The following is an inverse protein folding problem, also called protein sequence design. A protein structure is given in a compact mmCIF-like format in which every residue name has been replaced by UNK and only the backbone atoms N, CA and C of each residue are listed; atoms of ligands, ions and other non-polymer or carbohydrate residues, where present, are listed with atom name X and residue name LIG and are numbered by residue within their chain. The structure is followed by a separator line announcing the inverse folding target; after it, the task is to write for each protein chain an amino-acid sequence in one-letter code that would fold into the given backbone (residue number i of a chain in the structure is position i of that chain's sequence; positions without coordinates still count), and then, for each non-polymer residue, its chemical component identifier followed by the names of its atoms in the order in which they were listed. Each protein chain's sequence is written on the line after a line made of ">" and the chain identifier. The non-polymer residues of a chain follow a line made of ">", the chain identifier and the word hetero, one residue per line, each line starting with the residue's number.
data_IF_963677869810
#
_entry.id   IF_963677869810
#
_cell.length_a   1.000
_cell.length_b   1.000
_cell.length_c   1.000
_cell.angle_alpha   90.00
_cell.angle_beta   90.00
_cell.angle_gamma   90.00
#
_symmetry.space_group_name_H-M   'P 1'
#
loop_
_entity.id
_entity.type
_entity.pdbx_description
1 polymer ?
#
# COMPACT_ATOMS: atom_id res chain seq x y z
N UNK A 1 11.41 2.37 -36.16
CA UNK A 1 11.10 2.49 -34.48
C UNK A 1 11.05 1.66 -33.70
N UNK A 2 11.98 0.88 -33.44
CA UNK A 2 11.89 -0.35 -32.41
C UNK A 2 10.72 -0.55 -31.59
N UNK A 3 9.69 -1.74 -30.87
CA UNK A 3 8.27 -1.38 -30.59
C UNK A 3 8.92 -1.48 -29.20
N UNK A 4 8.11 -1.13 -27.76
CA UNK A 4 8.52 -1.64 -26.91
C UNK A 4 8.74 -2.99 -26.61
N UNK A 5 8.18 -3.79 -27.06
CA UNK A 5 8.63 -5.32 -26.89
C UNK A 5 9.77 -5.90 -27.27
N UNK A 6 9.89 -5.42 -28.59
CA UNK A 6 11.37 -5.40 -29.28
C UNK A 6 12.43 -5.05 -28.61
N UNK A 7 12.35 -4.03 -27.98
CA UNK A 7 13.47 -3.81 -26.91
C UNK A 7 13.75 -4.08 -25.61
N UNK A 8 12.82 -4.97 -25.10
CA UNK A 8 12.80 -5.71 -24.06
C UNK A 8 13.10 -7.02 -24.46
N UNK A 9 12.83 -7.25 -25.45
CA UNK A 9 12.92 -8.78 -25.45
C UNK A 9 14.41 -8.64 -26.35
N UNK A 10 14.82 -8.10 -26.81
CA UNK A 10 16.13 -8.04 -27.15
C UNK A 10 17.44 -7.33 -26.54
N UNK A 11 17.18 -6.84 -24.68
CA UNK A 11 17.66 -6.24 -24.50
C UNK A 11 19.12 -6.78 -23.84
N UNK A 12 19.94 -6.14 -24.09
CA UNK A 12 21.60 -6.80 -24.14
C UNK A 12 22.31 -6.09 -23.40
N UNK A 13 21.76 -5.17 -21.98
CA UNK A 13 22.73 -4.54 -21.32
C UNK A 13 22.76 -5.33 -20.06
N UNK A 14 23.77 -4.38 -19.02
CA UNK A 14 24.03 -4.88 -18.03
C UNK A 14 22.60 -5.67 -17.59
N UNK A 15 22.65 -6.39 -16.32
CA UNK A 15 22.05 -6.69 -15.27
C UNK A 15 21.20 -5.55 -14.76
N UNK A 16 19.76 -5.85 -14.56
CA UNK A 16 19.39 -4.98 -13.58
C UNK A 16 17.97 -5.26 -13.08
N UNK A 17 17.52 -4.89 -11.84
CA UNK A 17 16.74 -5.28 -10.87
C UNK A 17 15.61 -4.25 -11.15
N UNK A 18 14.07 -3.87 -11.22
CA UNK A 18 13.53 -3.04 -11.22
C UNK A 18 12.15 -3.68 -10.32
N UNK A 19 12.21 -2.87 -9.26
CA UNK A 19 11.06 -2.86 -8.46
C UNK A 19 9.70 -2.06 -8.67
N UNK A 20 8.52 -3.21 -8.55
CA UNK A 20 7.31 -2.41 -8.69
C UNK A 20 7.09 -2.25 -7.54
N UNK A 21 6.70 -0.81 -7.20
CA UNK A 21 6.55 -0.48 -6.07
C UNK A 21 4.73 -0.07 -6.06
N UNK A 22 3.82 -0.46 -6.46
CA UNK A 22 2.81 -0.70 -6.81
C UNK A 22 1.86 -2.46 -6.94
N UNK A 23 0.96 -2.57 -5.88
CA UNK A 23 0.42 -3.79 -6.00
C UNK A 23 -0.34 -4.11 -7.06
N UNK A 24 -1.15 -3.27 -7.64
CA UNK A 24 -1.95 -3.19 -8.99
C UNK A 24 -0.74 -3.30 -10.45
N UNK A 25 0.80 -2.57 -10.44
CA UNK A 25 2.04 -3.14 -11.04
C UNK A 25 1.47 -4.64 -11.08
N UNK A 26 2.25 -5.25 -9.96
CA UNK A 26 2.42 -6.19 -9.87
C UNK A 26 1.53 -7.41 -10.44
N UNK A 27 0.22 -7.25 -10.25
CA UNK A 27 -0.81 -8.12 -9.96
C UNK A 27 -1.28 -7.78 -11.89
N UNK A 28 -0.82 -6.37 -12.57
CA UNK A 28 -1.01 -6.86 -14.11
C UNK A 28 0.19 -7.44 -14.84
N UNK A 29 1.14 -7.16 -14.52
CA UNK A 29 2.29 -7.75 -14.79
C UNK A 29 2.26 -9.07 -15.18
N UNK A 30 1.84 -9.51 -13.92
CA UNK A 30 1.26 -11.04 -13.67
C UNK A 30 0.49 -11.74 -14.26
N UNK A 31 -0.51 -10.68 -14.35
CA UNK A 31 -1.94 -11.26 -15.42
C UNK A 31 -1.45 -11.08 -16.90
N UNK A 32 -0.83 -10.17 -17.28
CA UNK A 32 -0.38 -10.22 -18.73
C UNK A 32 0.53 -10.37 -19.14
N UNK A 33 1.30 -11.62 -18.14
CA UNK A 33 2.33 -12.18 -18.19
C UNK A 33 3.58 -11.70 -19.24
N UNK A 34 3.76 -10.58 -18.65
CA UNK A 34 5.01 -9.68 -18.47
C UNK A 34 6.25 -10.15 -18.46
N UNK A 35 6.40 -10.79 -17.22
CA UNK A 35 7.31 -11.62 -16.61
C UNK A 35 7.87 -12.18 -17.83
N UNK A 36 7.50 -13.35 -18.51
CA UNK A 36 7.69 -14.20 -19.49
C UNK A 36 8.79 -13.91 -20.74
N UNK A 37 8.23 -12.58 -20.44
CA UNK A 37 8.99 -11.75 -22.83
C UNK A 37 10.21 -10.81 -21.92
N UNK A 38 10.50 -11.23 -20.48
CA UNK A 38 11.77 -10.76 -19.91
C UNK A 38 13.30 -11.55 -20.05
N UNK A 39 14.34 -10.90 -20.70
CA UNK A 39 15.80 -11.60 -20.88
C UNK A 39 15.92 -12.03 -19.56
N UNK A 40 16.74 -12.92 -19.22
CA UNK A 40 17.27 -13.14 -17.73
C UNK A 40 18.06 -12.10 -17.28
N UNK A 41 18.77 -11.29 -17.96
CA UNK A 41 19.38 -9.83 -17.29
C UNK A 41 18.35 -9.18 -16.53
N UNK A 42 17.06 -8.97 -16.66
CA UNK A 42 15.81 -7.87 -16.10
C UNK A 42 15.27 -8.72 -14.93
N UNK A 43 15.49 -8.15 -13.71
CA UNK A 43 14.51 -8.75 -12.93
C UNK A 43 13.57 -7.80 -12.44
N UNK A 44 12.47 -8.68 -12.26
CA UNK A 44 11.08 -7.57 -11.59
C UNK A 44 11.13 -8.40 -10.08
N UNK A 45 10.89 -7.15 -9.22
CA UNK A 45 10.96 -7.74 -7.51
C UNK A 45 9.52 -6.87 -7.57
N UNK A 46 8.64 -7.31 -6.31
CA UNK A 46 7.58 -6.68 -6.32
C UNK A 46 7.48 -5.90 -4.70
N UNK A 47 7.97 -5.20 -4.73
CA UNK A 47 8.16 -3.88 -3.58
C UNK A 47 6.82 -3.66 -2.98
N UNK A 48 6.80 -2.63 -1.54
CA UNK A 48 6.32 -2.66 -0.38
C UNK A 48 4.61 -1.64 -1.17
N UNK A 49 4.00 -1.92 -2.61
CA UNK A 49 3.06 -1.42 -2.81
C UNK A 49 1.65 -1.82 -2.77
N UNK A 50 1.59 -2.61 -1.78
CA UNK A 50 0.20 -2.98 -1.47
C UNK A 50 0.20 -2.08 -0.07
N UNK A 51 -0.91 -1.45 0.25
CA UNK A 51 -1.37 -0.88 1.53
C UNK A 51 -1.48 -1.83 2.55
N UNK A 52 -1.97 -3.01 2.18
CA UNK A 52 -2.88 -3.96 3.29
C UNK A 52 -1.43 -4.57 3.67
N UNK A 53 -0.62 -5.09 2.61
CA UNK A 53 0.79 -6.21 2.77
C UNK A 53 1.64 -5.22 3.89
N UNK A 54 1.37 -4.11 3.72
CA UNK A 54 2.88 -2.96 4.83
C UNK A 54 1.59 -2.57 5.99
N UNK A 55 0.60 -2.84 6.27
CA UNK A 55 0.15 -2.70 7.46
C UNK A 55 0.39 -3.76 8.79
N UNK A 56 1.13 -2.80 9.67
CA UNK A 56 1.53 -4.12 10.80
C UNK A 56 0.78 -4.67 11.12
N UNK A 57 1.18 -6.26 12.02
CA UNK A 57 0.08 -6.73 13.11
C UNK A 57 -0.58 -5.99 13.91
N UNK A 58 0.21 -4.93 14.62
CA UNK A 58 -0.87 -4.62 15.73
C UNK A 58 -1.75 -3.53 15.34
N UNK A 59 -1.72 -3.19 14.18
CA UNK A 59 -2.83 -2.43 13.37
C UNK A 59 -4.31 -3.43 14.02
N UNK A 60 -3.72 -4.49 13.53
CA UNK A 60 -5.13 -5.15 13.03
C UNK A 60 -5.46 -5.88 14.70
N UNK A 61 -4.18 -5.81 15.16
CA UNK A 61 -4.56 -6.08 16.86
C UNK A 61 -5.61 -4.92 17.91
N UNK A 62 -5.08 -3.81 17.60
CA UNK A 62 -5.95 -2.78 17.32
C UNK A 62 -7.63 -2.67 17.13
N UNK A 63 -7.43 -3.15 16.28
CA UNK A 63 -9.22 -3.08 15.51
C UNK A 63 -9.92 -4.39 16.02
N UNK A 64 -8.87 -5.41 16.50
CA UNK A 64 -9.82 -6.20 17.11
C UNK A 64 -9.76 -6.05 18.79
N UNK A 65 -9.43 -5.07 19.49
CA UNK A 65 -9.38 -4.41 20.58
C UNK A 65 -10.34 -3.81 20.55
N UNK A 66 -10.48 -2.75 19.31
CA UNK A 66 -12.11 -2.02 19.60
C UNK A 66 -13.29 -2.70 19.44
N UNK A 67 -12.98 -3.24 18.65
CA UNK A 67 -14.06 -4.48 18.41
C UNK A 67 -14.68 -5.15 19.78
N UNK A 68 -14.12 -5.88 20.46
CA UNK A 68 -14.23 -6.80 21.43
C UNK A 68 -14.15 -6.19 23.10
N UNK A 69 -12.83 -5.58 23.04
CA UNK A 69 -13.14 -5.00 24.13
C UNK A 69 -14.04 -3.76 24.66
N UNK A 70 -13.62 -2.50 23.26
CA UNK A 70 -14.70 -1.72 23.54
C UNK A 70 -15.85 -1.69 23.13
N UNK A 71 -16.45 -2.89 22.01
CA UNK A 71 -18.04 -3.07 21.51
C UNK A 71 -18.08 -1.62 20.19
N UNK A 72 -16.77 -1.50 19.64
CA UNK A 72 -16.93 -0.52 18.26
C UNK A 72 -17.47 -1.02 17.37
N UNK A 73 -18.00 -0.65 16.59
CA UNK A 73 -18.27 -1.32 14.81
C UNK A 73 -17.39 -0.86 14.25
N UNK A 74 -16.68 -2.27 13.98
CA UNK A 74 -15.39 -1.73 12.90
C UNK A 74 -16.07 -1.90 11.76
N UNK A 75 -15.65 -0.89 10.73
CA UNK A 75 -16.35 -0.67 9.46
C UNK A 75 -14.71 -0.37 8.69
N UNK A 76 -14.70 -1.57 7.66
CA UNK A 76 -13.36 -1.63 6.88
C UNK A 76 -13.18 -2.65 5.46
N UNK A 77 -12.55 -2.16 4.64
CA UNK A 77 -12.36 -2.56 3.11
C UNK A 77 -12.59 -4.29 3.20
N UNK A 78 -12.94 -5.18 2.48
CA UNK A 78 -13.18 -6.94 2.62
C UNK A 78 -11.36 -7.38 3.11
N UNK A 79 -10.46 -6.82 1.82
CA UNK A 79 -9.19 -7.26 2.32
C UNK A 79 -9.15 -7.72 3.75
N UNK A 80 -8.97 -6.69 4.58
CA UNK A 80 -8.42 -6.49 6.06
C UNK A 80 -8.86 -7.02 6.46
N UNK A 81 -10.25 -7.98 6.41
CA UNK A 81 -10.92 -9.05 7.29
C UNK A 81 -10.36 -10.14 7.35
N UNK A 82 -9.55 -10.48 6.44
CA UNK A 82 -8.87 -12.31 6.58
C UNK A 82 -7.33 -11.57 6.81
N UNK A 83 -6.74 -10.47 7.26
CA UNK A 83 -5.30 -10.15 7.50
C UNK A 83 -5.14 -10.95 8.77
N UNK A 84 -4.23 -11.30 8.81
CA UNK A 84 -3.92 -12.07 10.60
C UNK A 84 -3.47 -11.17 11.28
N UNK A 85 -3.84 -10.92 12.08
CA UNK A 85 -3.09 -10.34 13.71
C UNK A 85 -2.85 -11.28 14.32
N UNK A 86 -1.86 -10.92 15.72
CA UNK A 86 -1.15 -11.61 16.42
C UNK A 86 -2.15 -13.27 16.56
N UNK A 87 -2.94 -12.69 17.01
CA UNK A 87 -3.95 -14.68 17.62
C UNK A 87 -4.99 -15.01 16.80
N UNK A 88 -5.62 -13.94 16.18
CA UNK A 88 -6.60 -14.13 14.61
C UNK A 88 -7.11 -13.00 13.84
N UNK A 89 -7.69 -12.89 12.97
CA UNK A 89 -7.84 -11.84 11.94
C UNK A 89 -9.44 -11.30 12.64
N UNK A 90 -9.80 -9.97 11.61
CA UNK A 90 -11.34 -9.58 12.23
C UNK A 90 -12.03 -10.61 11.47
N UNK A 91 -11.91 -11.58 10.93
CA UNK A 91 -12.76 -12.44 10.45
C UNK A 91 -13.65 -13.71 11.77
N UNK A 92 -11.95 -13.72 12.59
CA UNK A 92 -12.09 -14.91 13.93
C UNK A 92 -12.63 -13.91 15.02
N UNK A 93 -12.37 -12.52 15.21
CA UNK A 93 -13.16 -11.92 15.96
C UNK A 93 -14.65 -11.50 15.76
N UNK A 94 -15.06 -11.49 14.47
CA UNK A 94 -16.77 -11.68 14.04
C UNK A 94 -17.33 -13.20 14.67
N UNK A 95 -16.61 -14.69 14.73
CA UNK A 95 -16.97 -15.10 15.35
C UNK A 95 -17.33 -15.25 17.16
N UNK A 96 -16.22 -14.45 17.46
CA UNK A 96 -16.10 -14.04 18.76
C UNK A 96 -17.34 -12.95 19.17
N UNK A 97 -18.19 -12.63 18.27
CA UNK A 97 -19.70 -11.46 18.48
C UNK A 97 -18.69 -9.88 17.94
N UNK A 98 -17.63 -9.81 17.25
CA UNK A 98 -17.12 -8.22 17.45
C UNK A 98 -17.87 -7.95 16.15
N UNK A 99 -18.84 -6.92 15.86
CA UNK A 99 -19.20 -6.16 14.79
C UNK A 99 -18.40 -5.49 13.64
N UNK A 100 -18.48 -6.19 12.61
CA UNK A 100 -17.12 -5.88 11.75
C UNK A 100 -18.51 -5.54 10.37
N UNK A 101 -18.13 -4.05 9.83
CA UNK A 101 -19.11 -3.86 8.59
C UNK A 101 -18.28 -3.86 7.58
N UNK A 102 -18.20 -4.61 6.28
CA UNK A 102 -17.61 -4.34 4.96
C UNK A 102 -18.05 -3.20 4.32
N UNK A 103 -16.93 -2.06 4.08
CA UNK A 103 -17.28 -1.00 3.20
C UNK A 103 -16.52 -0.73 1.93
N UNK A 104 -17.07 0.10 0.88
CA UNK A 104 -16.70 0.12 -0.40
C UNK A 104 -15.73 1.81 -0.33
N UNK A 105 -16.28 2.34 1.41
CA UNK A 105 -15.56 3.70 0.80
C UNK A 105 -15.60 4.45 2.12
N UNK A 106 -14.64 4.97 2.98
CA UNK A 106 -15.02 6.04 3.83
C UNK A 106 -16.49 6.58 4.13
N UNK A 107 -17.12 6.66 3.35
CA UNK A 107 -18.36 7.76 2.90
C UNK A 107 -18.95 6.78 3.71
N UNK A 108 -18.78 5.40 2.89
CA UNK A 108 -20.35 4.48 3.82
C UNK A 108 -20.03 4.23 4.98
N UNK A 109 -19.01 4.43 5.86
CA UNK A 109 -18.47 4.10 7.00
C UNK A 109 -19.02 5.23 8.04
N UNK A 110 -18.96 6.20 7.34
CA UNK A 110 -19.28 7.99 7.98
C UNK A 110 -21.28 7.75 7.74
N UNK A 111 -21.60 7.30 6.70
CA UNK A 111 -23.00 7.09 6.66
C UNK A 111 -23.40 5.97 7.98
N UNK A 112 -22.74 4.70 7.88
CA UNK A 112 -23.47 3.52 8.58
C UNK A 112 -23.34 4.44 10.01
N UNK A 113 -22.55 5.36 10.69
CA UNK A 113 -22.54 5.26 11.67
C UNK A 113 -23.64 6.80 11.88
N UNK A 114 -23.86 7.53 10.77
CA UNK A 114 -25.17 8.30 11.15
C UNK A 114 -26.88 7.86 11.13
N UNK A 115 -26.78 6.78 10.41
CA UNK A 115 -27.81 5.60 10.49
C UNK A 115 -27.99 5.09 11.73
N UNK A 116 -26.85 4.32 12.85
CA UNK A 116 -26.85 3.93 13.93
C UNK A 116 -25.92 4.78 14.86
N UNK A 117 -26.72 6.23 14.85
CA UNK A 117 -26.68 6.59 16.32
C UNK A 117 -25.89 6.10 17.50
N UNK A 118 -27.11 4.44 17.95
CA UNK A 118 -26.14 3.79 19.15
C UNK A 118 -25.53 3.28 19.37
N UNK A 119 -24.63 3.41 18.05
CA UNK A 119 -23.03 2.61 17.90
C UNK A 119 -21.99 3.50 17.90
N UNK A 120 -21.02 2.78 18.55
CA UNK A 120 -19.79 3.59 18.15
C UNK A 120 -18.97 3.11 17.14
N UNK A 121 -18.67 4.38 15.82
CA UNK A 121 -18.21 3.23 14.37
C UNK A 121 -16.75 3.57 14.10
N UNK A 122 -15.96 2.91 13.86
CA UNK A 122 -14.43 3.07 13.49
C UNK A 122 -14.12 2.95 12.59
N UNK A 123 -13.91 3.32 11.47
CA UNK A 123 -12.95 3.11 9.83
C UNK A 123 -11.64 2.90 9.91
N UNK A 124 -11.38 1.54 9.10
CA UNK A 124 -10.27 1.21 9.40
C UNK A 124 -9.45 2.05 8.34
N UNK A 125 -8.42 3.02 8.37
CA UNK A 125 -8.28 3.82 7.47
C UNK A 125 -6.77 3.71 6.61
N UNK A 126 -6.67 2.75 6.04
CA UNK A 126 -5.26 2.05 5.32
C UNK A 126 -5.88 2.40 4.26
N UNK A 127 -3.96 3.08 3.86
CA UNK A 127 -3.82 3.46 2.49
C UNK A 127 -2.70 4.21 2.04
N UNK A 128 -2.55 4.43 1.07
CA UNK A 128 -1.60 5.16 0.53
C UNK A 128 -2.03 6.74 -0.08
N UNK A 129 -1.58 7.75 -0.38
CA UNK A 129 -1.86 9.17 -0.93
C UNK A 129 -3.35 8.97 -1.89
N UNK A 130 -3.13 7.67 -2.62
CA UNK A 130 -4.98 7.88 -3.02
C UNK A 130 -5.84 7.50 -2.25
N UNK A 131 -6.25 6.74 -1.05
CA UNK A 131 -6.89 6.98 -0.43
C UNK A 131 -6.62 7.94 1.09
N UNK A 132 -6.05 8.05 1.78
CA UNK A 132 -5.76 8.99 2.48
C UNK A 132 -7.17 10.44 2.34
N UNK A 133 -7.18 11.05 1.08
CA UNK A 133 -8.32 12.32 1.14
C UNK A 133 -9.36 11.78 1.01
N UNK A 134 -9.88 10.68 0.51
CA UNK A 134 -11.42 9.42 1.00
C UNK A 134 -11.52 10.11 2.75
N UNK A 135 -10.47 9.49 3.25
CA UNK A 135 -10.43 9.01 4.89
C UNK A 135 -11.42 10.30 5.17
N UNK A 136 -10.06 11.68 4.92
CA UNK A 136 -9.88 12.79 5.00
C UNK A 136 -11.49 13.37 4.94
N UNK A 137 -12.07 13.40 4.09
CA UNK A 137 -13.67 13.98 3.52
C UNK A 137 -14.70 13.13 4.54
N UNK A 138 -14.77 12.01 4.55
CA UNK A 138 -15.61 11.16 6.00
C UNK A 138 -15.29 11.88 6.68
N UNK A 139 -14.21 11.97 7.61
CA UNK A 139 -14.24 12.64 8.53
C UNK A 139 -14.63 14.13 8.86
N UNK A 140 -14.05 15.04 7.42
CA UNK A 140 -14.59 16.43 7.63
C UNK A 140 -16.55 16.10 7.45
N UNK A 141 -16.97 15.47 6.31
CA UNK A 141 -18.46 15.09 6.46
C UNK A 141 -19.20 14.60 8.02
N UNK A 142 -18.61 13.77 8.86
CA UNK A 142 -18.96 13.32 9.99
C UNK A 142 -19.36 14.45 11.10
N UNK A 143 -17.67 15.80 11.08
CA UNK A 143 -17.89 17.14 11.87
C UNK A 143 -19.46 17.49 11.35
N UNK A 144 -19.53 17.93 10.10
CA UNK A 144 -20.19 18.71 9.31
C UNK A 144 -21.82 18.57 9.86
N UNK A 145 -21.98 16.56 9.62
CA UNK A 145 -22.91 16.20 10.06
C UNK A 145 -22.97 15.84 11.84
N UNK A 146 -22.03 16.12 12.32
CA UNK A 146 -22.90 16.18 13.50
C UNK A 146 -22.22 14.99 14.61
N UNK A 147 -21.28 14.25 14.10
CA UNK A 147 -21.46 12.28 14.44
C UNK A 147 -20.42 12.58 15.16
N UNK A 148 -20.69 12.23 16.64
CA UNK A 148 -20.07 12.11 17.97
C UNK A 148 -20.02 10.53 17.78
N UNK A 149 -20.29 9.69 17.17
CA UNK A 149 -20.02 8.32 17.05
C UNK A 149 -19.42 7.85 15.48
N UNK A 150 -18.68 8.66 15.12
CA UNK A 150 -17.79 8.25 14.06
C UNK A 150 -16.05 8.33 14.66
N UNK A 151 -15.49 7.49 14.44
CA UNK A 151 -13.84 7.70 14.40
C UNK A 151 -13.08 7.02 12.96
N UNK A 152 -12.08 7.30 12.69
CA UNK A 152 -11.29 6.57 12.12
C UNK A 152 -9.94 5.92 12.53
N UNK A 153 -9.57 4.53 12.68
CA UNK A 153 -7.97 4.02 13.17
C UNK A 153 -7.24 4.55 11.72
N UNK A 154 -6.40 5.26 11.80
CA UNK A 154 -5.16 5.94 11.20
C UNK A 154 -4.06 5.12 10.91
N UNK A 155 -4.10 4.15 9.66
CA UNK A 155 -2.93 3.83 9.29
C UNK A 155 -2.53 4.05 7.86
N UNK A 156 -2.91 5.08 7.54
CA UNK A 156 -1.79 5.63 5.58
C UNK A 156 -0.69 5.79 5.75
N UNK A 157 -0.26 5.78 4.83
CA UNK A 157 1.49 5.43 4.68
C UNK A 157 1.41 6.39 3.07
N UNK A 158 2.79 7.05 3.65
CA UNK A 158 3.68 7.82 2.20
C UNK A 158 4.68 6.91 1.53
N UNK A 159 4.85 7.14 0.37
CA UNK A 159 5.01 6.36 -0.77
C UNK A 159 7.08 6.90 -0.72
N UNK A 160 7.13 8.32 -0.69
CA UNK A 160 8.52 8.80 -1.22
C UNK A 160 9.38 8.23 -0.05
N UNK A 161 9.40 8.40 1.38
CA UNK A 161 10.02 7.87 2.30
C UNK A 161 10.59 6.18 2.11
N UNK A 162 9.58 5.60 1.67
CA UNK A 162 9.63 3.88 1.11
C UNK A 162 10.88 3.90 0.08
N UNK A 163 10.44 4.56 -0.53
CA UNK A 163 11.45 4.71 -1.78
C UNK A 163 13.26 4.92 -1.63
N UNK A 164 13.08 5.79 -0.64
CA UNK A 164 14.44 5.91 -0.48
C UNK A 164 15.30 5.20 0.93
N UNK A 165 13.93 4.19 1.69
CA UNK A 165 14.42 3.55 2.47
C UNK A 165 14.85 1.79 1.77
N UNK A 166 14.65 2.05 0.56
CA UNK A 166 14.52 0.80 -0.23
C UNK A 166 15.88 0.92 -1.55
N UNK A 167 15.94 2.50 -1.60
CA UNK A 167 17.14 2.90 -2.84
C UNK A 167 18.19 1.42 -3.30
N UNK A 168 18.62 0.96 -1.74
CA UNK A 168 19.80 -0.04 -2.30
C UNK A 168 19.12 -1.63 -2.78
N UNK A 169 18.11 -1.52 -2.38
CA UNK A 169 17.15 -2.58 -2.62
C UNK A 169 16.78 -3.43 -4.32
N UNK A 170 17.15 -1.92 -5.42
CA UNK A 170 16.59 -2.33 -6.37
C UNK A 170 17.39 -1.34 -7.36
N UNK A 171 17.69 -1.30 -8.54
CA UNK A 171 18.22 0.20 -9.55
C UNK A 171 17.48 0.55 -10.84
N UNK A 172 15.84 0.01 -10.50
CA UNK A 172 15.22 0.93 -11.08
C UNK A 172 13.77 0.90 -10.42
N UNK A 173 12.96 1.67 -9.94
CA UNK A 173 11.32 2.12 -9.41
C UNK A 173 10.81 2.05 -10.52
N UNK A 174 9.65 1.08 -10.25
CA UNK A 174 8.11 1.25 -11.03
C UNK A 174 7.65 2.13 -10.24
N UNK A 175 7.36 3.59 -10.44
CA UNK A 175 6.14 4.12 -9.99
C UNK A 175 4.94 4.30 -10.10
N UNK A 176 3.94 4.66 -9.10
CA UNK A 176 2.87 3.86 -9.21
C UNK A 176 1.94 5.07 -10.19
N UNK A 177 1.44 4.90 -10.75
CA UNK A 177 1.04 6.31 -11.45
C UNK A 177 -0.65 6.31 -10.83
N UNK A 178 -1.42 6.05 -9.90
CA UNK A 178 -2.13 6.34 -9.44
C UNK A 178 -1.34 7.30 -8.07
N UNK A 179 -0.70 7.28 -7.32
CA UNK A 179 0.39 7.51 -6.11
C UNK A 179 0.72 9.16 -6.68
N UNK A 180 1.29 9.26 -8.18
CA UNK A 180 1.92 9.83 -8.43
C UNK A 180 1.10 10.88 -9.50
N UNK A 181 -0.61 10.40 -9.71
CA UNK A 181 -1.74 11.76 -9.78
C UNK A 181 -2.34 12.43 -8.38
N UNK A 182 -1.61 11.83 -7.50
CA UNK A 182 -1.91 12.65 -6.43
C UNK A 182 -1.27 13.34 -6.37
N UNK A 183 0.27 12.85 -6.04
CA UNK A 183 1.40 13.98 -5.29
C UNK A 183 2.54 14.72 -6.58
N UNK A 184 2.56 14.18 -7.38
CA UNK A 184 3.29 14.95 -8.53
C UNK A 184 4.01 14.30 -8.59
N UNK A 185 5.32 14.77 -9.61
CA UNK A 185 6.39 14.01 -9.54
C UNK A 185 7.53 14.44 -9.21
N UNK A 186 7.50 15.81 -8.32
CA UNK A 186 8.39 16.68 -8.15
C UNK A 186 9.40 15.37 -7.07
N UNK A 187 8.87 15.08 -5.84
CA UNK A 187 9.56 13.98 -4.96
C UNK A 187 10.32 13.03 -5.64
N UNK A 188 9.19 12.27 -7.08
CA UNK A 188 10.72 11.70 -7.56
C UNK A 188 11.56 11.93 -8.38
N UNK A 189 11.19 13.40 -8.87
CA UNK A 189 12.63 13.76 -9.62
C UNK A 189 13.51 14.06 -8.83
N UNK A 190 13.31 15.10 -7.07
CA UNK A 190 13.98 14.95 -6.12
C UNK A 190 15.42 13.93 -5.97
N UNK A 191 14.40 12.33 -6.03
CA UNK A 191 15.04 11.14 -5.54
C UNK A 191 16.33 11.11 -6.71
N UNK A 192 16.18 11.24 -7.77
CA UNK A 192 16.93 11.30 -8.53
C UNK A 192 18.41 11.85 -8.93
N UNK A 193 18.23 13.12 -7.72
CA UNK A 193 19.75 13.73 -7.65
C UNK A 193 20.92 12.81 -5.87
N UNK A 194 19.30 12.26 -5.44
CA UNK A 194 20.37 11.33 -4.54
C UNK A 194 20.62 10.15 -4.87
N UNK A 195 20.27 9.67 -6.74
CA UNK A 195 21.38 8.74 -7.37
C UNK A 195 20.11 7.51 -7.10
N UNK A 196 18.64 7.95 -7.19
CA UNK A 196 17.28 6.79 -7.07
C UNK A 196 16.84 7.26 -8.68
N UNK A 197 16.94 5.89 -9.42
CA UNK A 197 16.28 5.68 -10.88
C UNK A 197 15.17 5.16 -10.91
N UNK A 198 13.85 5.61 -11.53
CA UNK A 198 12.74 5.41 -11.68
C UNK A 198 11.81 5.77 -13.06
N UNK A 199 10.91 5.52 -13.17
CA UNK A 199 9.81 5.50 -14.25
C UNK A 199 8.26 5.69 -13.60
N UNK A 200 7.49 6.57 -13.59
CA UNK A 200 6.06 6.36 -13.36
C UNK A 200 5.36 5.74 -14.72
N UNK A 201 4.44 4.86 -14.11
CA UNK A 201 3.89 3.83 -15.26
C UNK A 201 2.63 3.83 -14.97
N UNK A 202 1.25 3.99 -15.94
CA UNK A 202 0.18 3.72 -16.09
C UNK A 202 0.31 2.03 -15.89
N UNK A 203 -1.38 1.33 -16.26
CA UNK A 203 -1.86 0.33 -15.29
C UNK A 203 -2.18 -0.84 -17.02
N UNK A 204 -2.03 -0.12 -17.64
CA UNK A 204 -2.39 -1.31 -19.35
C UNK A 204 -1.18 -1.93 -19.77
N UNK A 205 -1.45 -2.82 -20.57
CA UNK A 205 -0.37 -3.26 -21.13
C UNK A 205 0.60 -2.38 -22.21
N UNK A 206 0.04 -1.77 -22.65
CA UNK A 206 0.63 -0.80 -23.23
C UNK A 206 1.64 0.27 -22.88
N UNK A 207 0.99 1.00 -21.42
CA UNK A 207 1.86 1.54 -20.51
C UNK A 207 2.92 1.11 -19.99
N UNK A 208 2.71 -0.38 -19.19
CA UNK A 208 3.57 -1.25 -18.53
C UNK A 208 4.87 -1.25 -19.47
N UNK A 209 4.99 -1.99 -20.49
CA UNK A 209 5.41 -2.50 -21.78
C UNK A 209 6.66 -1.13 -22.28
N UNK A 210 5.77 0.48 -22.19
CA UNK A 210 6.30 1.52 -22.45
C UNK A 210 7.10 1.95 -21.35
N UNK A 211 6.87 2.15 -20.23
CA UNK A 211 7.50 2.37 -18.97
C UNK A 211 9.17 1.51 -18.78
N UNK A 212 8.50 0.11 -19.08
CA UNK A 212 9.76 -0.64 -18.86
C UNK A 212 10.90 -0.57 -20.08
N UNK A 213 9.99 -0.72 -21.11
CA UNK A 213 11.22 -0.55 -22.15
C UNK A 213 11.90 0.82 -21.83
N UNK A 214 11.41 1.93 -21.79
CA UNK A 214 12.14 3.03 -21.32
C UNK A 214 13.25 2.81 -19.81
N UNK A 215 12.85 2.20 -19.14
CA UNK A 215 13.74 2.16 -18.12
C UNK A 215 14.87 1.47 -18.54
N UNK A 216 14.91 0.34 -19.16
CA UNK A 216 15.89 -0.18 -19.95
C UNK A 216 16.68 0.43 -20.69
N UNK A 217 16.22 0.97 -21.91
CA UNK A 217 17.33 1.89 -22.85
C UNK A 217 18.04 3.32 -21.39
N UNK A 218 17.40 3.72 -20.70
CA UNK A 218 17.97 4.57 -19.26
C UNK A 218 18.52 4.19 -18.48
N UNK A 219 18.24 2.74 -18.47
CA UNK A 219 19.55 2.59 -17.56
C UNK A 219 20.95 1.91 -17.91
N UNK A 220 20.77 1.96 -19.13
CA UNK A 220 22.08 1.55 -20.23
C UNK A 220 23.02 3.25 -20.60
N UNK A 221 22.20 3.90 -20.29
CA UNK A 221 23.29 5.65 -19.87
C UNK A 221 23.71 5.43 -18.70
N UNK A 222 23.91 4.38 -17.95
CA UNK A 222 24.93 4.87 -16.63
C UNK A 222 24.41 5.82 -15.94
N UNK A 223 23.59 6.33 -15.69
CA UNK A 223 23.08 7.83 -15.35
C UNK A 223 21.85 7.57 -14.13
N UNK A 224 21.60 8.00 -13.20
CA UNK A 224 20.19 8.52 -12.50
C UNK A 224 19.04 9.26 -13.60
N UNK A 225 18.20 8.64 -13.00
CA UNK A 225 16.78 9.08 -14.28
C UNK A 225 15.88 8.85 -13.84
N UNK A 226 14.76 10.35 -14.10
CA UNK A 226 13.47 10.33 -13.66
C UNK A 226 12.35 10.27 -14.84
N UNK A 227 11.74 9.42 -15.50
CA UNK A 227 10.31 9.36 -16.64
C UNK A 227 9.32 9.43 -16.30
N UNK A 228 8.78 10.16 -16.61
CA UNK A 228 6.52 10.10 -16.33
C UNK A 228 6.18 9.71 -17.96
N UNK A 229 6.09 8.08 -17.89
CA UNK A 229 5.42 7.35 -18.78
C UNK A 229 4.25 7.78 -18.98
N UNK A 230 3.59 8.74 -17.80
CA UNK A 230 1.99 8.31 -17.74
C UNK A 230 1.56 9.98 -17.50
N UNK A 231 1.87 10.63 -18.85
CA UNK A 231 1.55 12.10 -18.85
C UNK A 231 0.11 12.40 -19.18
N UNK A 232 -0.46 11.42 -19.61
CA UNK A 232 -1.90 12.08 -19.43
C UNK A 232 -2.92 11.98 -18.14
N UNK A 233 -2.26 11.11 -17.42
CA UNK A 233 -2.53 11.55 -16.05
C UNK A 233 -2.07 12.53 -14.64
N UNK A 234 -0.36 11.75 -14.95
CA UNK A 234 0.29 12.24 -13.88
C UNK A 234 0.65 13.76 -14.45
N UNK A 235 0.69 14.80 -13.42
CA UNK A 235 1.49 16.31 -13.65
C UNK A 235 2.66 16.13 -12.63
N UNK A 236 3.21 17.17 -12.91
CA UNK A 236 4.36 17.63 -12.01
C UNK A 236 3.84 17.77 -10.91
N UNK A 237 2.45 18.80 -10.63
CA UNK A 237 2.10 19.09 -9.27
C UNK A 237 1.34 17.77 -8.55
N UNK A 238 0.80 17.04 -9.36
CA UNK A 238 -0.52 16.52 -8.99
C UNK A 238 -1.76 16.88 -8.75
N UNK A 239 -2.82 16.08 -8.31
CA UNK A 239 -4.03 17.05 -7.17
C UNK A 239 -3.76 17.81 -6.15
N UNK A 240 -3.78 19.32 -6.39
CA UNK A 240 -3.91 20.29 -5.68
C UNK A 240 -4.44 20.11 -4.86
N UNK A 241 -5.72 20.25 -5.48
CA UNK A 241 -7.23 19.68 -3.99
C UNK A 241 -6.64 18.59 -2.85
N UNK A 242 -6.62 17.26 -3.66
CA UNK A 242 -6.17 16.18 -2.29
C UNK A 242 -5.29 16.64 -1.67
N UNK A 243 -4.01 17.17 -1.95
CA UNK A 243 -2.66 18.00 -1.15
C UNK A 243 -3.16 18.71 -0.08
N UNK A 244 -3.66 19.73 -0.52
CA UNK A 244 -4.40 20.90 0.41
C UNK A 244 -5.44 20.30 1.36
N UNK A 245 -6.32 19.33 1.25
CA UNK A 245 -7.16 18.40 1.83
C UNK A 245 -6.51 17.72 3.09
N UNK A 246 -5.33 16.82 2.99
CA UNK A 246 -4.43 16.17 3.54
C UNK A 246 -3.28 16.84 4.38
N UNK A 247 -2.91 18.03 3.73
CA UNK A 247 -2.23 19.17 4.62
C UNK A 247 -3.46 19.48 5.31
N UNK A 248 -4.22 20.10 5.34
CA UNK A 248 -5.66 20.80 6.07
C UNK A 248 -5.35 20.01 7.85
N UNK A 249 -5.55 18.67 7.57
CA UNK A 249 -6.65 17.58 8.39
C UNK A 249 -5.04 16.53 8.91
N UNK A 250 -3.94 16.19 8.15
CA UNK A 250 -3.00 15.25 8.42
C UNK A 250 -1.30 16.06 8.40
N UNK A 251 -0.99 15.00 9.71
CA UNK A 251 0.56 15.52 9.45
C UNK A 251 1.28 14.36 9.70
N UNK A 252 2.58 14.47 9.12
CA UNK A 252 3.43 13.29 8.68
C UNK A 252 3.89 12.53 10.04
N UNK A 253 4.32 11.16 10.64
CA UNK A 253 4.55 11.04 11.28
C UNK A 253 5.27 9.56 11.72
N UNK A 254 6.18 9.11 12.15
CA UNK A 254 7.09 7.64 12.05
C UNK A 254 6.23 6.57 11.96
N UNK A 255 6.29 6.00 11.46
CA UNK A 255 5.17 4.53 10.66
C UNK A 255 5.93 3.23 10.80
N UNK A 256 5.68 2.39 11.74
CA UNK A 256 5.76 1.53 11.40
C UNK A 256 5.66 0.56 10.28
N UNK A 257 5.93 -0.22 9.10
CA UNK A 257 6.14 -0.96 8.01
C UNK A 257 6.32 -1.86 8.30
N UNK A 258 5.19 -3.32 7.66
CA UNK A 258 5.17 -4.57 8.10
C UNK A 258 6.68 -5.29 7.01
N UNK A 259 7.72 -5.80 8.22
CA UNK A 259 8.69 -6.04 7.20
C UNK A 259 9.55 -5.14 6.84
N UNK A 260 9.40 -4.13 7.14
CA UNK A 260 10.70 -2.59 6.93
C UNK A 260 10.95 -2.04 8.12
N UNK A 261 10.22 -2.12 9.42
CA UNK A 261 10.15 -2.07 10.14
C UNK A 261 9.86 -0.34 10.11
N UNK A 262 10.04 0.66 11.33
CA UNK A 262 9.71 2.02 11.50
C UNK A 262 10.86 2.51 10.54
N UNK A 263 9.85 3.07 9.44
CA UNK A 263 10.65 4.87 8.44
C UNK A 263 9.97 6.17 8.95
N UNK A 264 10.54 6.97 8.95
CA UNK A 264 10.64 7.88 9.52
C UNK A 264 9.66 9.23 8.64
N UNK A 265 8.36 9.62 9.13
CA UNK A 265 7.92 10.47 8.25
C UNK A 265 7.01 10.09 7.39
N UNK A 266 6.95 8.46 7.52
CA UNK A 266 6.31 7.83 5.97
C UNK A 266 4.47 7.31 6.75
N UNK A 267 4.38 8.13 7.86
CA UNK A 267 2.72 7.77 8.14
C UNK A 267 2.03 8.86 8.46
N UNK A 268 0.46 9.06 8.35
CA UNK A 268 -0.09 10.05 8.87
C UNK A 268 -0.80 10.00 9.81
N UNK A 269 -0.73 11.14 10.50
CA UNK A 269 -1.91 11.23 11.81
C UNK A 269 -3.18 12.62 11.57
N UNK A 270 -3.67 12.77 12.71
CA UNK A 270 -4.48 13.56 12.31
C UNK A 270 -3.93 14.65 13.07
N UNK A 271 -4.33 16.20 12.69
CA UNK A 271 -3.65 17.24 13.02
C UNK A 271 -4.54 17.29 14.48
N UNK A 272 -4.23 18.14 15.33
CA UNK A 272 -4.65 18.42 17.20
C UNK A 272 -6.33 19.05 16.72
N UNK A 273 -6.58 19.22 15.44
CA UNK A 273 -7.87 20.17 15.31
C UNK A 273 -9.32 18.60 14.74
N UNK A 274 -8.75 17.94 14.67
CA UNK A 274 -9.50 16.68 14.22
C UNK A 274 -8.94 15.32 15.18
N UNK A 275 -8.92 15.16 16.63
CA UNK A 275 -7.80 14.15 17.13
C UNK A 275 -9.23 13.94 17.57
N UNK A 276 -10.78 14.58 17.52
CA UNK A 276 -11.57 13.85 18.34
C UNK A 276 -12.20 12.83 16.97
N UNK A 277 -11.52 12.61 16.08
CA UNK A 277 -12.15 11.67 15.17
C UNK A 277 -11.14 10.80 15.19
N UNK A 278 -9.71 10.54 16.35
CA UNK A 278 -9.08 9.86 16.34
C UNK A 278 -9.33 8.37 17.07
N UNK A 279 -9.43 7.31 16.71
CA UNK A 279 -9.81 6.26 17.67
C UNK A 279 -8.74 6.01 18.72
N UNK A 280 -7.54 5.97 18.45
CA UNK A 280 -6.86 5.64 19.51
C UNK A 280 -6.52 6.77 20.66
N UNK A 281 -7.04 7.90 20.49
CA UNK A 281 -7.07 9.09 21.68
C UNK A 281 -8.44 8.79 22.42
N UNK A 282 -9.68 8.81 21.32
CA UNK A 282 -11.14 8.88 21.72
C UNK A 282 -11.27 7.65 22.44
N UNK A 283 -10.65 6.55 22.21
CA UNK A 283 -11.11 5.17 23.16
C UNK A 283 -9.74 4.92 24.32
N UNK A 284 -8.87 5.85 24.41
CA UNK A 284 -7.61 6.15 25.23
C UNK A 284 -7.41 4.47 25.28
N UNK A 285 -6.73 3.92 24.27
CA UNK A 285 -6.38 2.45 23.58
C UNK A 285 -4.90 2.68 23.99
N UNK A 286 -4.26 1.26 24.91
CA UNK A 286 -3.12 0.77 25.34
C UNK A 286 -2.09 0.90 24.26
N UNK A 287 -0.68 0.94 24.39
CA UNK A 287 -0.13 0.38 23.26
C UNK A 287 -0.12 -1.45 22.67
N UNK A 288 0.02 -1.00 21.35
CA UNK A 288 -0.53 -2.74 21.35
C UNK A 288 0.72 -3.07 20.51
N UNK A 289 1.38 -4.37 20.52
CA UNK A 289 2.54 -4.51 20.26
C UNK A 289 2.33 -5.81 20.02
N UNK A 290 2.07 -5.77 18.32
CA UNK A 290 1.69 -7.06 17.20
C UNK A 290 3.03 -7.75 17.14
N UNK A 291 2.27 -9.60 17.17
CA UNK A 291 3.60 -10.30 17.00
C UNK A 291 3.44 -11.10 15.37
N UNK A 292 4.38 -10.95 14.52
CA UNK A 292 4.16 -11.66 12.67
C UNK A 292 4.17 -12.83 13.53
N UNK A 293 3.64 -14.14 12.84
CA UNK A 293 4.23 -14.86 12.47
C UNK A 293 5.44 -15.67 11.93
N UNK A 294 6.40 -16.24 12.62
CA UNK A 294 8.07 -16.42 11.97
C UNK A 294 8.12 -17.06 10.85
N UNK A 295 7.05 -17.75 11.01
CA UNK A 295 7.39 -18.50 9.65
C UNK A 295 7.19 -17.59 8.06
N UNK A 296 6.49 -16.45 7.94
CA UNK A 296 5.98 -15.45 7.48
C UNK A 296 7.07 -14.84 6.95
N UNK A 297 7.74 -15.23 5.35
CA UNK A 297 8.65 -14.18 4.86
C UNK A 297 8.32 -12.82 4.12
N UNK A 298 7.42 -12.22 4.51
CA UNK A 298 6.42 -11.23 3.60
C UNK A 298 7.64 -9.41 3.73
N UNK A 299 8.03 -9.64 5.16
CA UNK A 299 9.29 -8.57 4.81
C UNK A 299 10.31 -8.88 4.23
N UNK A 300 10.74 -10.27 3.64
CA UNK A 300 11.72 -10.24 2.82
C UNK A 300 11.55 -10.15 1.37
N UNK A 301 10.13 -10.54 1.07
CA UNK A 301 9.43 -10.24 -0.23
C UNK A 301 9.35 -9.06 -0.95
N UNK A 302 9.25 -8.06 0.20
CA UNK A 302 8.80 -7.06 -0.36
C UNK A 302 10.19 -5.89 0.25
N UNK A 303 11.10 -6.55 0.34
CA UNK A 303 12.45 -5.63 0.09
C UNK A 303 12.89 -6.58 -0.88
N UNK A 304 12.76 -7.69 -1.89
CA UNK A 304 13.15 -8.26 -2.89
C UNK A 304 14.44 -9.19 -2.58
N UNK A 305 14.62 -8.96 -1.33
CA UNK A 305 15.45 -10.38 -0.27
C UNK A 305 15.09 -11.75 -1.40
N UNK A 306 13.89 -11.86 -1.13
CA UNK A 306 13.74 -13.39 -1.56
C UNK A 306 12.42 -13.41 -2.21
N UNK A 307 12.10 -14.38 -3.57
CA UNK A 307 10.60 -14.53 -4.71
C UNK A 307 9.86 -14.92 -3.41
N UNK A 308 8.56 -14.76 -3.33
CA UNK A 308 7.27 -15.67 -2.65
C UNK A 308 7.35 -17.23 -2.48
N UNK A 309 7.92 -17.89 -4.34
CA UNK A 309 8.16 -19.03 -4.28
C UNK A 309 9.47 -19.83 -3.49
N UNK A 310 10.49 -19.15 -2.83
CA UNK A 310 11.27 -19.29 -1.74
C UNK A 310 10.44 -19.39 -0.69
N UNK A 311 9.78 -18.88 0.36
CA UNK A 311 8.86 -19.15 1.17
C UNK A 311 8.63 -20.17 1.65
N UNK A 312 9.03 -21.05 2.65
CA UNK A 312 8.79 -22.13 2.77
C UNK A 312 7.09 -22.96 3.06
N UNK A 313 6.57 -21.79 3.40
CA UNK A 313 5.18 -21.66 3.79
C UNK A 313 4.35 -21.50 2.72
N UNK A 314 4.79 -20.75 1.52
CA UNK A 314 4.00 -20.49 0.36
C UNK A 314 3.51 -21.85 -0.40
N UNK A 315 1.98 -21.97 -0.84
CA UNK A 315 1.73 -22.92 -1.83
C UNK A 315 1.27 -24.26 -0.67
N UNK A 316 1.39 -24.46 0.56
CA UNK A 316 1.49 -25.44 1.30
C UNK A 316 0.86 -24.75 2.82
N UNK A 317 1.58 -24.07 3.81
CA UNK A 317 0.77 -23.99 4.50
C UNK A 317 -0.03 -22.50 4.85
N UNK A 318 0.53 -21.40 3.75
CA UNK A 318 0.32 -20.13 3.41
C UNK A 318 -0.36 -20.20 2.12
N UNK A 319 -1.86 -20.03 2.17
CA UNK A 319 -2.83 -19.93 0.66
C UNK A 319 -3.91 -19.05 1.09
N UNK A 320 -4.33 -18.19 -0.15
CA UNK A 320 -5.51 -17.64 -0.01
C UNK A 320 -6.77 -18.17 0.88
N UNK A 321 -6.80 -19.15 1.13
CA UNK A 321 -7.68 -19.86 2.08
C UNK A 321 -7.35 -19.98 3.64
N UNK A 322 -6.00 -20.07 3.77
CA UNK A 322 -5.77 -19.65 5.35
C UNK A 322 -4.13 -19.09 5.14
N UNK A 323 -4.28 -17.52 4.99
CA UNK A 323 -3.28 -16.93 4.48
C UNK A 323 -2.34 -16.92 6.22
N UNK A 324 -1.10 -17.00 6.44
CA UNK A 324 -0.15 -16.67 7.32
C UNK A 324 0.32 -15.09 7.41
N UNK A 325 0.22 -14.50 6.03
CA UNK A 325 0.90 -13.17 5.97
C UNK A 325 0.06 -12.06 4.96
N UNK A 326 -0.10 -10.94 5.41
CA UNK A 326 -1.23 -10.12 4.36
C UNK A 326 -0.90 -10.31 3.08
N UNK A 327 0.71 -10.48 2.52
CA UNK A 327 0.59 -10.01 1.10
C UNK A 327 -0.10 -11.56 0.62
N UNK A 328 -0.64 -12.44 0.71
CA UNK A 328 -1.26 -13.96 0.83
C UNK A 328 -2.76 -13.69 0.63
N UNK A 329 -3.58 -12.34 1.37
CA UNK A 329 -4.71 -11.83 1.42
C UNK A 329 -5.28 -10.98 0.16
N UNK A 330 -4.56 -9.67 0.07
CA UNK A 330 -4.65 -8.81 -0.59
C UNK A 330 -4.34 -9.72 -1.94
N UNK A 331 -5.42 -8.81 -3.44
CA UNK A 331 -5.31 -9.34 -4.49
C UNK A 331 -3.83 -8.31 -4.78
N UNK A 332 -3.77 -7.33 -4.58
CA UNK A 332 -2.43 -6.65 -4.56
C UNK A 332 -1.35 -7.14 -4.13
N UNK A 333 -1.12 -8.21 -3.37
CA UNK A 333 0.00 -8.79 -2.62
C UNK A 333 0.85 -9.64 -3.37
N UNK A 334 2.36 -9.42 -3.25
CA UNK A 334 3.14 -10.07 -4.09
C UNK A 334 2.80 -11.87 -4.24
N UNK A 335 2.78 -12.72 -3.12
CA UNK A 335 2.35 -13.90 -2.70
C UNK A 335 0.99 -13.96 -3.77
N UNK A 336 0.19 -13.04 -2.97
CA UNK A 336 -1.29 -13.92 -4.16
C UNK A 336 -0.67 -13.52 -5.42
N UNK A 337 -0.38 -12.42 -6.21
CA UNK A 337 0.14 -12.33 -7.32
C UNK A 337 0.59 -13.88 -7.93
N UNK A 338 2.12 -14.31 -6.86
CA UNK A 338 3.04 -15.28 -7.78
C UNK A 338 1.23 -16.47 -7.42
N UNK A 339 0.90 -16.89 -6.16
CA UNK A 339 0.04 -18.15 -6.44
C UNK A 339 -0.91 -18.19 -7.06
N UNK A 340 -1.53 -16.89 -7.70
CA UNK A 340 -2.46 -17.18 -8.93
C UNK A 340 -1.93 -17.49 -10.26
N UNK A 341 -0.89 -17.21 -10.58
CA UNK A 341 -0.20 -16.54 -12.33
C UNK A 341 0.67 -17.39 -12.18
N UNK A 342 1.61 -18.07 -10.97
CA UNK A 342 2.96 -18.78 -11.28
C UNK A 342 3.13 -20.32 -11.77
#
# INVERSE_FOLDING_TARGET
>A
MKTAREIIENYDGPDVRIMEVCGTHTHEIFRLGIRKLLPKQVELISGPGCPVCVTPVSFIDEAIYLALEKGVTICTFGDLVRVPGTNMSLAGAREQGAKIHIVYSPADAEKYAGEHPDEQVTFLSVGFETTTPAGCLSVKAAREDGLDNYSILVANKTMPQAYEALKDSADVFLYPGHVNAITGTRLCEALTEEGVSGVVAGFTAKELMTALAVALVKFQEGKPFFVNCYPRVVTQDGSREAQLLVDEMMEACDCEWRGLGVIPKSGMKLRQEWQEFDARLKYQMPKIEGKPNPACRCGDVLQGKCKPSDCKVFGKGCTPQHPIGACMVSGEGACSAYYQYS
#
